data_IF_301472154507
#
_entry.id   IF_301472154507
#
_cell.length_a   1.000
_cell.length_b   1.000
_cell.length_c   1.000
_cell.angle_alpha   90.00
_cell.angle_beta   90.00
_cell.angle_gamma   90.00
#
_symmetry.space_group_name_H-M   'P 1'
#
loop_
_entity.id
_entity.type
_entity.pdbx_description
1 polymer ?
#
# COMPACT_ATOMS: atom_id res chain seq x y z
N UNK A 1 -49.65 -26.54 8.01
CA UNK A 1 -48.24 -25.89 7.97
C UNK A 1 -47.85 -25.48 7.01
N UNK A 2 -48.20 -24.30 6.67
CA UNK A 2 -47.04 -24.55 5.54
C UNK A 2 -47.38 -22.50 4.96
N UNK A 3 -47.28 -21.39 5.91
CA UNK A 3 -47.48 -20.38 5.52
C UNK A 3 -46.31 -19.65 6.07
N UNK A 4 -45.24 -19.90 6.95
CA UNK A 4 -44.23 -18.99 7.63
C UNK A 4 -42.71 -19.91 7.21
N UNK A 5 -42.96 -20.81 6.32
CA UNK A 5 -41.42 -21.54 5.94
C UNK A 5 -41.01 -20.81 4.79
N UNK A 6 -41.37 -19.86 3.93
CA UNK A 6 -40.59 -19.42 3.07
C UNK A 6 -40.45 -17.92 3.46
N UNK A 7 -40.43 -17.54 4.82
CA UNK A 7 -40.59 -16.26 5.55
C UNK A 7 -38.81 -16.36 6.30
N UNK A 8 -38.70 -18.09 6.65
CA UNK A 8 -37.67 -18.24 7.20
C UNK A 8 -35.95 -18.57 6.18
N UNK A 9 -36.79 -19.22 4.92
CA UNK A 9 -35.77 -18.65 3.74
C UNK A 9 -35.09 -17.73 3.61
N UNK A 10 -36.00 -16.91 3.16
CA UNK A 10 -36.09 -15.29 2.84
C UNK A 10 -35.09 -14.61 3.95
N UNK A 11 -34.71 -15.13 5.43
CA UNK A 11 -33.99 -14.52 6.10
C UNK A 11 -32.57 -15.00 5.96
N UNK A 12 -32.41 -16.07 5.45
CA UNK A 12 -31.20 -16.71 5.42
C UNK A 12 -29.90 -16.47 3.99
N UNK A 13 -30.69 -15.52 3.46
CA UNK A 13 -29.90 -15.04 1.69
C UNK A 13 -28.96 -13.91 1.75
N UNK A 14 -28.93 -13.36 2.96
CA UNK A 14 -28.24 -12.25 2.95
C UNK A 14 -26.97 -11.97 4.09
N UNK A 15 -25.75 -13.17 3.70
CA UNK A 15 -24.60 -12.96 4.36
C UNK A 15 -23.85 -12.32 3.07
N UNK A 16 -23.74 -11.31 2.98
CA UNK A 16 -22.74 -10.55 2.23
C UNK A 16 -21.79 -10.49 2.86
N UNK A 17 -20.68 -11.87 2.63
CA UNK A 17 -19.02 -11.85 3.09
C UNK A 17 -19.09 -10.75 2.74
N UNK A 18 -18.33 -9.74 3.47
CA UNK A 18 -17.81 -8.67 3.90
C UNK A 18 -16.71 -9.21 3.81
N UNK A 19 -15.56 -9.46 2.74
CA UNK A 19 -14.17 -9.89 2.82
C UNK A 19 -13.01 -8.78 3.96
N UNK A 20 -12.86 -9.47 5.48
CA UNK A 20 -12.33 -9.45 6.56
C UNK A 20 -10.75 -9.04 6.15
N UNK A 21 -10.37 -7.43 6.29
CA UNK A 21 -9.05 -7.43 6.01
C UNK A 21 -8.54 -7.42 7.28
N UNK A 22 -7.43 -7.72 8.01
CA UNK A 22 -6.95 -7.79 9.44
C UNK A 22 -5.38 -7.81 8.78
N UNK A 23 -5.07 -6.12 9.80
CA UNK A 23 -3.46 -5.65 9.41
C UNK A 23 -3.00 -6.62 11.16
N UNK A 24 -1.83 -7.11 11.05
CA UNK A 24 -1.41 -7.49 12.32
C UNK A 24 0.26 -6.43 12.53
N UNK A 25 -0.41 -6.36 14.04
CA UNK A 25 1.26 -5.21 14.76
C UNK A 25 2.59 -6.10 14.17
N UNK A 26 3.17 -6.10 13.88
CA UNK A 26 4.91 -6.12 13.31
C UNK A 26 5.74 -4.98 14.03
N UNK A 27 6.63 -5.48 15.19
CA UNK A 27 7.77 -4.74 15.82
C UNK A 27 9.05 -5.18 14.45
N UNK A 28 9.25 -3.52 14.32
CA UNK A 28 9.97 -3.68 13.21
C UNK A 28 11.52 -3.84 13.71
N UNK A 29 11.82 -3.92 14.77
CA UNK A 29 13.35 -4.45 15.15
C UNK A 29 12.95 -6.19 15.31
N UNK A 30 12.39 -6.52 15.33
CA UNK A 30 12.42 -8.45 15.76
C UNK A 30 11.77 -8.78 14.36
N UNK A 31 11.55 -7.97 12.78
CA UNK A 31 11.40 -8.08 11.84
C UNK A 31 13.12 -7.78 11.20
N UNK A 32 13.40 -6.85 11.41
CA UNK A 32 14.74 -6.82 10.38
C UNK A 32 15.74 -7.49 11.53
N UNK A 33 15.43 -7.92 12.20
CA UNK A 33 16.53 -9.21 13.16
C UNK A 33 16.18 -10.27 12.76
N UNK A 34 15.45 -10.82 12.27
CA UNK A 34 14.52 -12.10 11.89
C UNK A 34 15.34 -13.24 10.76
N UNK A 35 16.14 -12.36 9.97
CA UNK A 35 16.64 -12.89 8.08
C UNK A 35 15.40 -13.10 7.77
N UNK A 36 14.58 -12.32 7.66
CA UNK A 36 13.83 -12.03 6.45
C UNK A 36 14.11 -11.33 5.41
N UNK A 37 13.79 -12.19 4.03
CA UNK A 37 14.54 -11.99 2.67
C UNK A 37 14.25 -10.73 1.98
N UNK A 38 13.99 -9.35 2.84
CA UNK A 38 13.70 -7.87 2.32
C UNK A 38 14.61 -7.30 1.56
N UNK A 39 15.17 -6.56 0.61
CA UNK A 39 16.41 -5.93 -0.27
C UNK A 39 16.41 -4.07 0.61
N UNK A 40 17.38 -4.04 0.94
CA UNK A 40 18.12 -3.32 1.58
C UNK A 40 18.64 -3.28 3.03
N UNK A 41 18.79 -2.49 3.60
CA UNK A 41 19.33 -2.44 5.44
C UNK A 41 19.00 -2.46 6.29
N UNK A 42 17.71 -1.43 5.99
CA UNK A 42 16.93 -0.92 7.30
C UNK A 42 15.44 -0.88 7.14
N UNK A 43 14.35 -1.10 7.24
CA UNK A 43 13.09 -0.72 7.60
C UNK A 43 12.50 0.05 8.02
N UNK A 44 11.66 1.07 7.05
CA UNK A 44 10.90 2.14 7.08
C UNK A 44 9.92 1.72 7.44
N UNK A 45 9.31 0.69 7.18
CA UNK A 45 7.73 0.29 7.27
C UNK A 45 7.41 -1.04 7.13
N UNK A 46 7.02 -1.82 7.53
CA UNK A 46 6.23 -3.11 7.44
C UNK A 46 4.82 -3.61 8.31
N UNK A 47 4.30 -4.37 7.19
CA UNK A 47 2.39 -4.73 7.11
C UNK A 47 2.42 -5.81 7.13
N UNK A 48 1.88 -6.40 8.03
CA UNK A 48 1.34 -7.94 7.87
C UNK A 48 0.00 -7.90 7.97
N UNK A 49 -0.48 -8.22 6.26
CA UNK A 49 -1.95 -8.11 6.35
C UNK A 49 -2.30 -9.26 5.40
N UNK A 50 -3.61 -9.57 6.30
CA UNK A 50 -4.32 -10.95 5.78
C UNK A 50 -5.60 -10.59 5.50
N UNK A 51 -5.95 -11.20 4.60
CA UNK A 51 -7.23 -11.42 3.37
C UNK A 51 -8.16 -12.30 3.62
N UNK A 52 -8.94 -12.85 2.96
CA UNK A 52 -9.99 -14.15 2.40
C UNK A 52 -8.98 -15.07 2.08
N UNK A 53 -8.25 -14.60 1.42
CA UNK A 53 -7.48 -15.13 -0.21
C UNK A 53 -5.78 -14.52 0.08
N UNK A 54 -5.45 -14.20 0.79
CA UNK A 54 -3.69 -14.19 0.79
C UNK A 54 -3.33 -13.49 2.12
N UNK A 55 -1.86 -13.98 2.60
CA UNK A 55 -1.35 -13.45 3.89
C UNK A 55 -0.29 -12.56 2.92
N UNK A 56 0.39 -11.60 3.71
CA UNK A 56 0.59 -10.68 2.80
C UNK A 56 1.75 -10.22 4.02
N UNK A 57 3.04 -9.80 3.18
CA UNK A 57 3.91 -9.10 4.12
C UNK A 57 4.21 -7.95 3.19
N UNK A 58 3.88 -6.03 3.38
CA UNK A 58 4.41 -5.29 2.63
C UNK A 58 5.56 -4.42 3.62
N UNK A 59 6.59 -4.58 2.76
CA UNK A 59 8.24 -4.18 3.44
C UNK A 59 8.90 -2.59 2.38
N UNK A 60 8.54 -1.97 3.24
CA UNK A 60 9.11 -0.29 2.75
C UNK A 60 10.95 -0.79 3.54
N UNK A 61 11.56 -0.42 2.54
CA UNK A 61 12.90 -0.76 3.24
C UNK A 61 14.04 0.38 2.35
N UNK A 62 15.28 0.55 2.96
CA UNK A 62 16.35 1.20 2.51
C UNK A 62 17.97 0.57 2.88
N UNK A 63 18.58 1.37 1.81
CA UNK A 63 20.15 0.51 1.86
C UNK A 63 20.46 1.29 3.45
N UNK A 64 21.70 1.13 3.62
CA UNK A 64 22.32 2.15 4.91
C UNK A 64 22.26 3.31 5.13
N UNK A 65 21.64 4.00 6.34
CA UNK A 65 21.42 5.84 6.39
C UNK A 65 22.88 6.70 5.68
N UNK A 66 22.47 6.86 4.49
CA UNK A 66 23.43 8.26 4.22
C UNK A 66 24.29 7.84 2.53
N UNK A 67 23.22 6.01 2.07
CA UNK A 67 23.54 6.10 1.04
C UNK A 67 23.39 6.70 -0.31
N UNK A 68 24.08 6.74 -1.34
CA UNK A 68 23.70 7.52 -2.35
C UNK A 68 24.32 6.88 -3.67
N UNK A 69 22.84 6.80 -4.52
CA UNK A 69 21.78 7.51 -4.36
C UNK A 69 20.74 7.08 -3.10
N UNK A 70 19.98 7.45 -2.77
CA UNK A 70 18.83 7.04 -1.90
C UNK A 70 17.63 6.17 -3.05
N UNK A 71 18.05 4.87 -2.38
CA UNK A 71 17.16 3.80 -2.80
C UNK A 71 16.15 3.89 -1.74
N UNK A 72 14.66 3.74 -2.24
CA UNK A 72 13.53 3.57 -1.42
C UNK A 72 12.89 1.65 -2.16
N UNK A 73 13.20 0.70 -1.50
CA UNK A 73 12.57 -0.89 -1.98
C UNK A 73 11.37 -0.73 -1.45
N UNK A 74 10.10 -1.23 -2.01
CA UNK A 74 8.93 -0.90 -1.89
C UNK A 74 8.47 -2.89 -2.44
N UNK A 75 8.27 -3.70 -1.73
CA UNK A 75 8.56 -5.29 -1.78
C UNK A 75 6.72 -6.01 -1.02
N UNK A 76 5.89 -6.95 -2.02
CA UNK A 76 4.45 -7.40 -1.67
C UNK A 76 5.66 -8.81 -1.28
N UNK A 77 5.45 -9.43 -0.39
CA UNK A 77 5.54 -10.87 0.07
C UNK A 77 4.41 -11.81 0.14
N UNK A 78 4.02 -12.41 -0.52
CA UNK A 78 2.88 -13.43 -0.27
C UNK A 78 4.02 -15.05 0.04
N UNK A 79 3.29 -15.91 1.08
CA UNK A 79 3.54 -17.08 1.22
C UNK A 79 3.11 -18.44 0.80
N UNK A 80 4.38 -18.66 -0.04
CA UNK A 80 4.17 -20.28 -0.98
C UNK A 80 4.52 -21.13 -0.62
N UNK A 81 4.67 -22.32 -0.25
CA UNK A 81 4.89 -23.68 -0.09
C UNK A 81 5.87 -23.38 1.30
N UNK A 82 5.29 -22.97 2.27
CA UNK A 82 5.68 -22.26 3.50
C UNK A 82 6.81 -21.44 3.90
N UNK A 83 6.87 -20.79 2.32
CA UNK A 83 8.32 -19.77 2.38
C UNK A 83 7.92 -18.25 1.85
N UNK A 84 8.65 -17.03 2.43
CA UNK A 84 8.27 -15.89 1.95
C UNK A 84 8.83 -15.35 0.41
N UNK A 85 8.01 -15.54 -0.61
CA UNK A 85 8.31 -15.34 -1.66
C UNK A 85 7.68 -13.77 -2.25
N UNK A 86 8.64 -12.82 -2.76
CA UNK A 86 8.49 -11.65 -3.30
C UNK A 86 7.53 -11.64 -4.37
N UNK A 87 6.11 -11.23 -4.59
CA UNK A 87 4.90 -11.36 -5.62
C UNK A 87 5.27 -9.92 -6.97
N UNK A 88 5.45 -8.81 -6.01
CA UNK A 88 5.68 -7.46 -6.50
C UNK A 88 7.00 -6.92 -5.82
N UNK A 89 7.73 -6.10 -6.44
CA UNK A 89 8.67 -5.22 -6.19
C UNK A 89 8.66 -3.87 -6.65
N UNK A 90 8.97 -3.02 -6.50
CA UNK A 90 9.53 -2.10 -7.17
C UNK A 90 10.75 -0.97 -6.06
N UNK A 91 11.70 -0.63 -6.78
CA UNK A 91 12.82 0.34 -6.70
C UNK A 91 12.68 1.40 -6.91
N UNK A 92 12.66 2.69 -5.60
CA UNK A 92 12.45 3.96 -6.55
C UNK A 92 13.71 4.84 -5.81
N UNK A 93 14.31 5.28 -7.10
CA UNK A 93 15.58 6.09 -6.97
C UNK A 93 15.60 7.49 -8.10
N UNK A 94 15.99 8.45 -7.68
CA UNK A 94 15.76 9.77 -8.11
C UNK A 94 17.43 10.51 -7.76
N UNK A 95 18.19 11.15 -8.38
CA UNK A 95 18.81 11.72 -8.21
C UNK A 95 19.08 13.18 -7.54
N UNK A 96 19.70 13.58 -6.40
CA UNK A 96 18.99 14.59 -5.15
C UNK A 96 18.29 14.62 -4.60
N UNK A 97 17.32 13.36 -4.58
CA UNK A 97 16.11 13.39 -3.99
C UNK A 97 16.43 11.90 -3.00
N UNK A 98 15.43 12.37 -1.74
CA UNK A 98 15.36 11.51 -0.62
C UNK A 98 14.14 11.15 -0.55
N UNK A 99 13.43 9.83 -0.45
CA UNK A 99 12.01 9.67 -0.39
C UNK A 99 11.74 9.52 1.07
N UNK A 100 10.50 10.16 1.90
CA UNK A 100 10.00 9.83 3.14
C UNK A 100 8.70 8.93 2.92
N UNK A 101 8.65 7.62 3.96
CA UNK A 101 7.87 6.76 3.76
C UNK A 101 6.78 7.76 5.09
N UNK A 102 5.38 7.93 5.13
CA UNK A 102 4.72 8.09 6.25
C UNK A 102 3.48 7.09 6.92
N UNK A 103 4.81 6.26 8.10
CA UNK A 103 3.75 5.10 8.41
C UNK A 103 2.56 5.12 8.62
N UNK A 104 2.05 6.50 8.97
CA UNK A 104 0.83 6.46 9.39
C UNK A 104 -0.23 6.64 8.45
N UNK A 105 0.07 7.40 7.35
CA UNK A 105 -0.66 7.67 5.94
C UNK A 105 -1.05 6.51 5.12
N UNK A 106 -1.85 5.63 5.53
CA UNK A 106 -2.35 3.83 4.75
C UNK A 106 -3.48 3.50 4.37
N UNK A 107 -3.96 3.00 3.83
CA UNK A 107 -4.90 2.61 3.53
C UNK A 107 -5.18 1.28 2.86
N UNK A 108 -6.29 0.18 3.31
CA UNK A 108 -5.94 -1.33 3.15
C UNK A 108 -7.85 -1.67 2.74
N UNK A 109 -8.15 -1.99 1.82
CA UNK A 109 -8.92 -2.09 1.28
C UNK A 109 -9.27 -3.60 0.52
N UNK A 110 -10.53 -3.82 0.14
CA UNK A 110 -10.86 -5.13 -0.59
C UNK A 110 -12.01 -4.03 -1.81
N UNK A 111 -11.68 -2.82 -2.69
CA UNK A 111 -12.81 -2.13 -3.39
C UNK A 111 -13.60 -2.98 -4.25
N UNK A 112 -13.06 -4.19 -5.29
CA UNK A 112 -13.81 -5.08 -6.29
C UNK A 112 -14.29 -6.41 -5.57
N UNK A 113 -14.04 -6.06 -4.18
CA UNK A 113 -14.84 -7.51 -3.63
C UNK A 113 -13.98 -8.80 -4.23
N UNK A 114 -13.30 -8.35 -4.68
CA UNK A 114 -12.50 -10.40 -4.58
C UNK A 114 -12.02 -10.85 -3.94
N UNK A 115 -11.85 -10.47 -2.74
CA UNK A 115 -11.03 -10.87 -1.58
C UNK A 115 -9.51 -11.05 -1.64
N UNK A 116 -9.02 -10.36 -2.25
CA UNK A 116 -7.42 -9.84 -2.37
C UNK A 116 -6.90 -8.46 -1.80
N UNK A 117 -5.83 -8.19 -1.12
CA UNK A 117 -5.24 -6.89 -0.78
C UNK A 117 -5.52 -5.66 -2.01
N UNK A 118 -5.72 -4.66 -1.70
CA UNK A 118 -5.67 -3.47 -2.26
C UNK A 118 -5.24 -2.97 -1.08
N UNK A 119 -4.39 -1.84 -1.26
CA UNK A 119 -3.57 -1.17 -0.57
C UNK A 119 -3.03 0.62 -0.97
N UNK A 120 -3.01 1.45 -0.19
CA UNK A 120 -2.45 2.36 -0.43
C UNK A 120 -1.56 3.24 0.45
N UNK A 121 -0.36 3.39 0.18
CA UNK A 121 0.72 3.75 0.76
C UNK A 121 1.24 5.56 0.31
N UNK A 122 1.56 5.73 1.34
CA UNK A 122 2.07 7.59 0.80
C UNK A 122 3.36 7.57 1.20
N UNK A 123 4.22 8.67 0.39
CA UNK A 123 5.68 8.66 0.63
C UNK A 123 5.98 10.04 -0.14
N UNK A 124 6.93 10.64 0.51
CA UNK A 124 7.29 12.04 0.10
C UNK A 124 8.39 12.21 -0.47
N UNK A 125 8.85 13.02 -1.50
CA UNK A 125 9.92 13.65 -2.12
C UNK A 125 10.85 14.57 -1.49
N UNK A 126 12.09 14.48 -1.31
CA UNK A 126 12.49 16.15 -0.62
C UNK A 126 14.18 15.98 -1.33
N UNK A 127 14.44 17.56 -1.36
CA UNK A 127 15.98 17.28 -2.14
C UNK A 127 16.62 17.09 -1.04
N UNK A 128 17.99 16.58 -1.15
CA UNK A 128 18.70 15.77 -0.34
C UNK A 128 19.59 16.53 0.36
N UNK A 129 19.65 17.66 0.27
CA UNK A 129 20.61 19.18 1.16
C UNK A 129 19.11 19.89 1.74
N UNK A 130 17.90 19.46 1.86
CA UNK A 130 17.10 20.02 2.27
C UNK A 130 15.83 18.90 2.80
N UNK A 131 15.87 18.24 3.47
CA UNK A 131 14.58 17.00 3.99
C UNK A 131 13.52 17.53 4.47
N UNK A 132 13.53 19.15 4.68
CA UNK A 132 12.53 19.47 5.43
C UNK A 132 11.71 20.37 4.23
N UNK A 133 11.88 20.48 3.01
CA UNK A 133 11.58 20.57 2.15
C UNK A 133 10.75 20.09 0.98
N UNK A 134 9.58 19.46 1.44
CA UNK A 134 8.92 18.42 0.57
C UNK A 134 8.42 19.05 -0.58
N UNK A 135 9.27 18.44 -2.08
CA UNK A 135 8.53 18.51 -3.12
C UNK A 135 7.04 17.93 -3.67
N UNK A 136 6.82 17.00 -3.43
CA UNK A 136 5.86 16.00 -3.92
C UNK A 136 5.11 15.13 -2.60
N UNK A 137 3.88 15.13 -2.51
CA UNK A 137 3.24 14.14 -1.94
C UNK A 137 2.36 12.70 -3.02
N UNK A 138 3.66 11.43 -2.49
CA UNK A 138 2.68 10.39 -3.72
C UNK A 138 1.86 9.64 -2.86
N UNK A 139 1.25 9.19 -3.52
CA UNK A 139 0.07 7.86 -2.81
C UNK A 139 0.85 6.50 -4.08
N UNK A 140 1.12 5.72 -3.06
CA UNK A 140 1.36 4.08 -4.17
C UNK A 140 0.41 3.28 -3.77
N UNK A 141 -0.72 2.79 -4.66
CA UNK A 141 -1.35 2.20 -4.74
C UNK A 141 -1.06 0.19 -5.25
N UNK A 142 -1.02 -0.40 -4.48
CA UNK A 142 -0.97 -1.93 -4.89
C UNK A 142 -1.94 -2.33 -5.19
N UNK A 143 -2.36 -2.95 -6.55
CA UNK A 143 -3.35 -3.53 -6.53
C UNK A 143 -3.18 -5.10 -7.80
N UNK A 144 -3.43 -5.70 -7.50
CA UNK A 144 -3.55 -7.45 -8.47
C UNK A 144 -1.51 -7.28 -8.40
N UNK A 145 -0.94 -7.43 -7.52
CA UNK A 145 0.56 -7.60 -7.98
C UNK A 145 1.24 -6.29 -8.56
N UNK A 146 0.39 -5.26 -8.93
CA UNK A 146 1.08 -4.07 -10.04
C UNK A 146 1.40 -2.98 -8.85
N UNK A 147 2.14 -1.72 -8.74
CA UNK A 147 2.54 -0.75 -8.47
C UNK A 147 1.56 0.39 -9.05
N UNK A 148 0.81 1.32 -8.85
CA UNK A 148 0.25 2.69 -9.48
C UNK A 148 0.55 3.80 -8.76
N UNK A 149 0.27 4.92 -8.97
CA UNK A 149 1.08 6.33 -8.38
C UNK A 149 -0.39 7.40 -8.95
N UNK A 150 -0.47 8.44 -7.54
CA UNK A 150 -0.79 9.43 -7.93
C UNK A 150 0.11 10.35 -7.12
N UNK A 151 0.43 11.48 -7.67
CA UNK A 151 1.41 12.69 -7.39
C UNK A 151 1.13 14.25 -7.08
N UNK A 152 0.80 14.84 -5.86
CA UNK A 152 0.77 15.79 -6.00
C UNK A 152 2.10 16.77 -6.16
N UNK A 153 2.28 18.13 -6.24
CA UNK A 153 3.26 18.39 -6.04
C UNK A 153 3.25 19.80 -5.28
N UNK A 154 4.75 20.34 -4.77
CA UNK A 154 4.77 21.69 -4.02
C UNK A 154 4.41 22.98 -4.96
N UNK A 155 4.59 22.74 -6.49
CA UNK A 155 4.76 23.86 -7.19
C UNK A 155 3.73 24.24 -7.28
N UNK A 156 2.42 23.64 -7.34
CA UNK A 156 0.98 23.95 -7.52
C UNK A 156 -0.07 24.09 -5.93
N UNK A 157 0.88 23.62 -4.96
CA UNK A 157 0.38 24.31 -3.94
C UNK A 157 -0.33 22.74 -3.28
N UNK A 158 0.15 21.92 -4.05
CA UNK A 158 -0.40 20.27 -4.07
C UNK A 158 -2.22 20.26 -4.25
N UNK A 159 -1.80 21.21 -5.23
CA UNK A 159 -3.77 21.21 -5.99
C UNK A 159 -3.77 20.30 -7.33
N UNK A 160 -3.03 19.83 -8.34
CA UNK A 160 -3.48 19.18 -9.31
C UNK A 160 -2.43 17.56 -8.91
N UNK A 161 -3.23 16.68 -9.49
CA UNK A 161 -2.84 14.95 -9.24
C UNK A 161 -2.46 14.61 -10.61
N UNK A 162 -1.31 14.29 -10.51
CA UNK A 162 -0.69 13.74 -12.37
C UNK A 162 -0.90 11.90 -11.83
N UNK A 163 -1.08 10.97 -12.61
CA UNK A 163 -1.00 9.73 -12.81
C UNK A 163 0.21 9.01 -13.10
N UNK A 164 0.52 7.97 -13.00
CA UNK A 164 1.18 6.81 -13.38
C UNK A 164 0.41 6.05 -15.27
N UNK A 165 1.66 6.50 -15.33
CA UNK A 165 0.70 5.84 -17.01
C UNK A 165 -0.21 4.55 -17.50
N UNK A 166 0.24 3.67 -16.21
CA UNK A 166 -0.87 2.15 -15.66
C UNK A 166 -2.20 2.84 -15.44
N UNK A 167 -2.13 4.01 -14.45
CA UNK A 167 -3.11 3.96 -13.72
C UNK A 167 -4.61 4.11 -14.17
N UNK A 168 -4.60 4.61 -15.86
CA UNK A 168 -6.01 3.93 -16.29
C UNK A 168 -6.45 2.93 -16.53
N UNK A 169 -5.50 1.68 -16.42
CA UNK A 169 -5.96 0.49 -16.24
C UNK A 169 -6.95 -0.08 -15.07
N UNK A 170 -6.87 0.88 -13.72
CA UNK A 170 -7.50 0.15 -12.67
C UNK A 170 -8.80 0.49 -13.04
N UNK A 171 -9.24 -0.99 -12.33
CA UNK A 171 -11.28 -0.29 -12.36
C UNK A 171 -11.63 0.83 -11.34
N UNK A 172 -12.86 1.57 -12.17
CA UNK A 172 -13.60 2.09 -11.63
C UNK A 172 -13.83 2.07 -9.90
N UNK A 173 -13.84 1.32 -9.25
CA UNK A 173 -14.12 0.96 -7.61
C UNK A 173 -13.01 0.82 -6.76
N UNK A 174 -11.67 0.77 -8.01
CA UNK A 174 -10.60 1.25 -7.01
C UNK A 174 -9.78 2.24 -7.31
N UNK A 175 -10.62 3.13 -8.39
CA UNK A 175 -9.52 4.64 -8.51
C UNK A 175 -10.87 5.64 -7.76
N UNK A 176 -12.00 5.13 -7.67
CA UNK A 176 -12.86 5.92 -6.61
C UNK A 176 -12.40 5.98 -5.08
N UNK A 177 -11.95 4.47 -4.24
CA UNK A 177 -11.69 4.44 -3.24
C UNK A 177 -10.12 4.78 -2.86
N UNK A 178 -9.32 4.75 -3.97
CA UNK A 178 -8.02 5.36 -4.24
C UNK A 178 -8.33 7.24 -3.96
N UNK A 179 -9.04 8.07 -5.16
CA UNK A 179 -9.49 8.71 -4.75
C UNK A 179 -9.91 9.76 -4.01
N UNK A 180 -11.00 9.33 -3.57
CA UNK A 180 -11.93 9.34 -2.18
C UNK A 180 -10.60 9.41 -0.28
N UNK A 181 -9.55 8.32 -0.72
CA UNK A 181 -8.17 8.72 0.37
C UNK A 181 -7.68 9.78 0.50
N UNK A 182 -7.48 10.14 -1.33
CA UNK A 182 -6.25 11.10 -1.59
C UNK A 182 -7.29 12.82 -1.51
N UNK A 183 -8.32 12.76 -1.39
CA UNK A 183 -8.76 13.70 -1.87
C UNK A 183 -8.72 14.27 -0.08
N UNK A 184 -9.48 13.40 0.70
CA UNK A 184 -8.96 13.47 2.00
C UNK A 184 -7.91 14.05 2.76
N UNK A 185 -6.55 13.71 2.22
CA UNK A 185 -5.03 13.37 2.78
C UNK A 185 -4.79 14.72 2.76
N UNK A 186 -4.40 15.55 4.11
CA UNK A 186 -3.21 16.25 4.15
C UNK A 186 -2.10 16.20 3.23
N UNK A 187 -2.15 17.08 2.06
CA UNK A 187 -0.53 16.41 0.98
C UNK A 187 0.40 17.24 1.94
N UNK A 188 0.43 18.04 2.65
CA UNK A 188 1.35 19.03 2.98
C UNK A 188 2.10 18.47 4.52
#
# INVERSE_FOLDING_TARGET
MGKYFLFILFLMGGYAAQAQITNIGVNKENFESSGFPFKGKRVLQVEHIETAKEDNYIVFSKEERGADPDRLYVQQFQRKEGMWVPIVEETIQEDGIIMSVWESRKAFFDADKDGRLDALFIYSRHPKDNIQQQLSCIALILYKGQFYRLRADVDDGYQKTSYSDNYASLPTEIKESVERYWENLDKR
#
